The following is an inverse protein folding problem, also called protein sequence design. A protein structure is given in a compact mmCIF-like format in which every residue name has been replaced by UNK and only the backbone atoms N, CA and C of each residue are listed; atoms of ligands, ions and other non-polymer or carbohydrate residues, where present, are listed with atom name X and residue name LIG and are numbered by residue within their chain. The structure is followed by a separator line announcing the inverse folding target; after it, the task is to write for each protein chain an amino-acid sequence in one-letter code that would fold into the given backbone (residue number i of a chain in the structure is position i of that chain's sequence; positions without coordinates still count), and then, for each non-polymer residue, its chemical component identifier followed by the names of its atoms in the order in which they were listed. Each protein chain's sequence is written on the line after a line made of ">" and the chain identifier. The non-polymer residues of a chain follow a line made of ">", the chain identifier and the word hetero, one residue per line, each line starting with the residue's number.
data_IF_710022236331
#
_entry.id   IF_710022236331
#
_cell.length_a   1.000
_cell.length_b   1.000
_cell.length_c   1.000
_cell.angle_alpha   90.00
_cell.angle_beta   90.00
_cell.angle_gamma   90.00
#
_symmetry.space_group_name_H-M   'P 1'
#
loop_
_entity.id
_entity.type
_entity.pdbx_description
1 polymer ?
#
# COMPACT_ATOMS: atom_id res chain seq x y z
N UNK A 1 -45.67 -45.79 -3.99
CA UNK A 1 -45.32 -45.92 -2.61
C UNK A 1 -43.83 -46.11 -2.82
N UNK A 2 -43.27 -45.12 -2.66
CA UNK A 2 -43.00 -43.88 -1.77
C UNK A 2 -42.72 -42.71 -3.18
N UNK A 3 -43.41 -41.28 -2.88
CA UNK A 3 -42.71 -40.16 -3.69
C UNK A 3 -41.93 -39.28 -3.13
N UNK A 4 -40.86 -39.01 -3.51
CA UNK A 4 -39.90 -38.09 -2.68
C UNK A 4 -38.97 -37.59 -3.80
N UNK A 5 -39.52 -37.05 -4.99
CA UNK A 5 -38.24 -36.02 -5.30
C UNK A 5 -38.49 -35.05 -4.40
N UNK A 6 -37.15 -34.32 -3.68
CA UNK A 6 -36.42 -33.34 -3.44
C UNK A 6 -34.95 -33.14 -3.71
N UNK A 7 -34.92 -32.12 -4.09
CA UNK A 7 -33.42 -31.49 -3.84
C UNK A 7 -33.81 -31.04 -2.40
N UNK A 8 -33.74 -31.32 -1.32
CA UNK A 8 -32.29 -29.85 -0.88
C UNK A 8 -31.22 -31.23 -0.32
N UNK A 9 -30.62 -31.47 -1.04
CA UNK A 9 -29.44 -30.86 -0.25
C UNK A 9 -29.41 -29.29 -0.89
N UNK A 10 -30.03 -28.56 -0.26
CA UNK A 10 -29.18 -27.70 0.65
C UNK A 10 -28.19 -27.55 0.96
N UNK A 11 -27.33 -26.75 -0.20
CA UNK A 11 -26.52 -25.94 -0.09
C UNK A 11 -27.54 -24.64 0.49
N UNK A 12 -27.25 -25.03 2.13
CA UNK A 12 -26.94 -24.12 2.86
C UNK A 12 -26.64 -22.68 2.62
N UNK A 13 -26.96 -21.41 2.40
CA UNK A 13 -26.40 -20.26 2.63
C UNK A 13 -25.82 -20.08 3.46
N UNK A 14 -24.63 -20.91 4.29
CA UNK A 14 -24.09 -20.12 5.54
C UNK A 14 -22.32 -20.29 5.05
N UNK A 15 -22.32 -19.48 4.12
CA UNK A 15 -21.07 -18.53 5.07
C UNK A 15 -21.60 -17.31 4.88
N UNK A 16 -22.48 -16.89 5.69
CA UNK A 16 -22.83 -15.18 6.10
C UNK A 16 -21.60 -15.02 7.16
N UNK A 17 -20.16 -15.20 6.47
CA UNK A 17 -18.86 -14.52 6.91
C UNK A 17 -18.37 -14.16 5.26
N UNK A 18 -17.54 -13.02 5.43
CA UNK A 18 -16.63 -12.51 4.62
C UNK A 18 -16.08 -13.40 3.45
N UNK A 19 -17.15 -13.91 2.50
CA UNK A 19 -16.59 -14.53 1.14
C UNK A 19 -15.28 -14.84 1.13
N UNK A 20 -14.73 -16.04 0.70
CA UNK A 20 -13.35 -16.25 0.37
C UNK A 20 -12.57 -14.92 -0.66
N UNK A 21 -13.93 -14.61 -1.49
CA UNK A 21 -13.66 -13.90 -2.46
C UNK A 21 -13.32 -12.33 -2.25
N UNK A 22 -14.42 -12.10 -1.35
CA UNK A 22 -14.19 -10.45 -0.87
C UNK A 22 -13.34 -10.25 0.23
N UNK A 23 -12.54 -11.35 0.55
CA UNK A 23 -11.41 -11.47 1.32
C UNK A 23 -10.12 -11.04 0.25
N UNK A 24 -10.05 -11.87 -0.43
CA UNK A 24 -9.18 -11.83 -1.51
C UNK A 24 -8.93 -10.45 -2.42
N UNK A 25 -10.46 -10.12 -2.94
CA UNK A 25 -10.24 -8.55 -3.34
C UNK A 25 -9.79 -7.25 -2.24
N UNK A 26 -10.21 -7.15 -1.13
CA UNK A 26 -10.10 -6.06 -0.09
C UNK A 26 -8.33 -6.86 0.09
N UNK A 27 -7.55 -7.24 0.09
CA UNK A 27 -6.11 -8.02 -0.06
C UNK A 27 -5.84 -7.15 -1.11
N UNK A 28 -5.85 -8.01 -2.64
CA UNK A 28 -5.47 -6.70 -3.38
C UNK A 28 -5.73 -5.02 -3.39
N UNK A 29 -6.75 -4.89 -2.94
CA UNK A 29 -7.06 -3.27 -3.55
C UNK A 29 -6.14 -2.73 -2.34
N UNK A 30 -6.00 -3.40 -1.17
CA UNK A 30 -4.43 -2.92 -0.16
C UNK A 30 -3.64 -3.27 -0.82
N UNK A 31 -2.95 -4.27 -1.40
CA UNK A 31 -1.46 -4.32 -2.25
C UNK A 31 -1.33 -3.14 -3.26
N UNK A 32 -2.35 -2.46 -4.03
CA UNK A 32 -2.73 -2.12 -4.84
C UNK A 32 -2.55 -0.36 -4.35
N UNK A 33 -2.62 -0.10 -3.59
CA UNK A 33 -3.01 1.16 -2.52
C UNK A 33 -1.12 1.48 -2.24
N UNK A 34 -0.59 -0.06 -1.54
CA UNK A 34 0.28 0.27 -1.03
C UNK A 34 1.62 0.06 -2.13
N UNK A 35 1.21 -0.35 -3.03
CA UNK A 35 2.27 -0.12 -4.26
C UNK A 35 1.80 1.38 -5.02
N UNK A 36 0.88 2.02 -5.20
CA UNK A 36 1.10 3.30 -5.56
C UNK A 36 1.53 4.37 -4.61
N UNK A 37 1.31 3.69 -2.88
CA UNK A 37 2.21 5.05 -2.05
C UNK A 37 3.96 4.47 -2.32
N UNK A 38 4.22 2.95 -2.21
CA UNK A 38 5.77 2.81 -2.35
C UNK A 38 6.66 3.50 -3.80
N UNK A 39 5.55 3.75 -4.76
CA UNK A 39 6.14 3.79 -5.85
C UNK A 39 6.55 5.14 -6.34
N UNK A 40 6.38 6.30 -6.17
CA UNK A 40 6.93 7.79 -5.97
C UNK A 40 7.97 7.67 -4.64
N UNK A 41 8.22 7.08 -3.92
CA UNK A 41 9.17 6.89 -3.18
C UNK A 41 10.04 6.11 -3.32
N UNK A 42 9.93 4.97 -3.43
CA UNK A 42 10.86 4.11 -4.54
C UNK A 42 11.49 5.28 -5.54
N UNK A 43 11.27 5.83 -6.49
CA UNK A 43 11.44 6.66 -7.48
C UNK A 43 12.28 7.79 -6.88
N UNK A 44 11.95 8.82 -6.21
CA UNK A 44 12.55 9.48 -5.25
C UNK A 44 13.61 9.17 -4.58
N UNK A 45 13.87 7.85 -3.86
CA UNK A 45 14.67 8.01 -2.96
C UNK A 45 15.79 7.49 -3.72
N UNK A 46 15.78 6.13 -4.92
CA UNK A 46 16.30 6.01 -5.90
C UNK A 46 17.50 6.94 -6.80
N UNK A 47 16.45 7.86 -7.47
CA UNK A 47 17.13 9.50 -7.81
C UNK A 47 18.14 9.90 -7.09
N UNK A 48 17.87 10.16 -6.11
CA UNK A 48 18.44 10.87 -4.43
C UNK A 48 19.53 10.26 -4.24
N UNK A 49 19.39 9.09 -4.23
CA UNK A 49 20.49 8.25 -3.54
C UNK A 49 21.09 7.62 -4.76
N UNK A 50 21.08 7.65 -6.10
CA UNK A 50 22.06 7.18 -7.09
C UNK A 50 22.96 9.19 -7.42
N UNK A 51 21.90 9.93 -7.58
CA UNK A 51 22.93 11.38 -7.75
C UNK A 51 23.83 11.47 -6.36
N UNK A 52 23.41 11.23 -5.30
CA UNK A 52 24.24 11.75 -3.85
C UNK A 52 25.39 10.64 -4.36
N UNK A 53 25.20 9.37 -4.74
CA UNK A 53 26.21 8.09 -4.58
C UNK A 53 27.40 8.79 -5.80
N UNK A 54 27.12 9.40 -7.10
CA UNK A 54 27.76 9.74 -7.75
C UNK A 54 28.64 10.65 -7.18
N UNK A 55 28.02 11.94 -7.11
CA UNK A 55 28.22 13.07 -6.61
C UNK A 55 29.41 12.66 -5.26
N UNK A 56 29.11 11.69 -4.55
CA UNK A 56 30.57 11.38 -3.54
C UNK A 56 31.52 10.46 -4.39
N UNK A 57 31.10 9.91 -5.21
CA UNK A 57 32.52 9.21 -5.89
C UNK A 57 33.63 10.20 -7.37
N UNK A 58 32.60 11.23 -7.69
CA UNK A 58 33.35 12.13 -8.50
C UNK A 58 34.24 12.86 -7.78
N UNK A 59 34.24 13.19 -6.46
CA UNK A 59 34.27 14.73 -5.75
C UNK A 59 35.84 14.01 -4.70
N UNK A 60 35.73 12.45 -4.75
CA UNK A 60 37.05 11.72 -3.75
C UNK A 60 37.17 12.08 -2.28
N UNK A 61 36.63 13.03 -2.17
CA UNK A 61 36.40 13.57 -0.56
C UNK A 61 35.41 12.75 0.17
N UNK A 62 35.61 12.07 0.97
CA UNK A 62 35.62 10.57 1.76
C UNK A 62 35.15 11.35 3.34
N UNK A 63 34.98 12.42 3.49
CA UNK A 63 35.03 12.63 5.05
C UNK A 63 33.34 12.37 5.23
N UNK A 64 33.07 11.94 5.98
CA UNK A 64 31.83 10.90 6.17
C UNK A 64 30.71 11.88 6.61
N UNK A 65 30.97 13.59 7.85
CA UNK A 65 30.31 14.45 8.34
C UNK A 65 29.81 14.89 7.02
N UNK A 66 30.78 15.47 5.90
CA UNK A 66 30.48 16.36 5.18
C UNK A 66 29.63 15.87 4.00
N UNK A 67 29.15 14.66 4.07
CA UNK A 67 28.38 14.23 3.31
C UNK A 67 27.09 14.06 3.65
N UNK A 68 27.03 13.26 5.11
CA UNK A 68 25.81 13.51 5.89
C UNK A 68 24.39 14.58 5.90
N UNK A 69 25.23 16.20 5.61
CA UNK A 69 24.26 17.05 5.54
C UNK A 69 23.54 17.04 4.40
N UNK A 70 24.44 16.80 3.15
CA UNK A 70 23.50 17.00 1.75
C UNK A 70 22.48 16.05 1.58
N UNK A 71 22.42 14.71 2.09
CA UNK A 71 21.91 13.75 2.06
C UNK A 71 21.14 14.01 2.55
N UNK A 72 20.88 14.56 4.02
CA UNK A 72 19.66 14.52 4.79
C UNK A 72 18.53 15.65 4.44
N UNK A 73 19.39 16.24 4.06
CA UNK A 73 18.48 17.18 3.43
C UNK A 73 17.73 17.05 2.02
N UNK A 74 18.60 16.15 1.27
CA UNK A 74 18.14 15.30 0.52
C UNK A 74 16.32 14.65 0.63
N UNK A 75 16.75 13.71 1.48
CA UNK A 75 15.69 12.79 1.71
C UNK A 75 14.98 13.53 2.31
N UNK A 76 15.04 15.13 3.06
CA UNK A 76 13.94 15.71 3.60
C UNK A 76 12.85 16.34 2.96
N UNK A 77 13.48 17.15 1.56
CA UNK A 77 12.69 17.31 0.82
C UNK A 77 12.01 16.39 0.09
N UNK A 78 12.32 15.43 -0.25
CA UNK A 78 11.86 14.19 -0.57
C UNK A 78 10.12 13.76 0.02
N UNK A 79 10.93 13.43 1.54
CA UNK A 79 9.78 13.10 2.38
C UNK A 79 9.03 14.29 2.20
N UNK A 80 8.85 15.86 2.27
CA UNK A 80 8.19 16.47 2.39
C UNK A 80 6.93 16.98 1.29
N UNK A 81 7.91 16.19 -0.02
CA UNK A 81 6.99 16.51 -1.05
C UNK A 81 6.45 15.19 -1.06
N UNK A 82 6.24 14.07 -1.04
CA UNK A 82 6.09 12.51 -0.79
C UNK A 82 4.69 12.65 0.35
N UNK A 83 4.87 13.52 1.61
CA UNK A 83 4.70 13.31 2.27
C UNK A 83 2.89 13.76 2.93
N UNK A 84 2.75 15.09 1.44
CA UNK A 84 1.33 15.16 1.46
C UNK A 84 0.23 14.34 0.70
N UNK A 85 0.86 13.81 -0.52
CA UNK A 85 0.04 13.05 -0.94
C UNK A 85 0.19 11.43 -0.36
N UNK A 86 1.40 10.55 0.19
CA UNK A 86 0.79 9.77 1.29
C UNK A 86 0.00 10.13 2.32
N UNK A 87 0.16 10.92 2.68
CA UNK A 87 -1.49 10.68 3.96
C UNK A 87 -2.63 10.93 3.26
N UNK A 88 -3.10 11.67 2.08
CA UNK A 88 -4.34 12.02 1.76
C UNK A 88 -4.73 10.31 0.75
N UNK A 89 -3.28 9.52 0.41
CA UNK A 89 -3.96 8.02 0.29
C UNK A 89 -3.95 7.06 1.65
N UNK A 90 -3.69 7.39 2.57
CA UNK A 90 -4.14 6.46 3.70
C UNK A 90 -5.24 6.80 4.27
N UNK A 91 -5.64 8.22 4.13
CA UNK A 91 -7.34 8.86 4.66
C UNK A 91 -8.17 7.98 3.89
N UNK A 92 -7.97 8.20 2.32
CA UNK A 92 -8.67 7.57 1.30
C UNK A 92 -8.49 5.84 1.52
N UNK A 93 -7.72 5.43 1.63
CA UNK A 93 -8.03 3.66 2.34
C UNK A 93 -8.16 3.23 2.93
N UNK A 94 -8.07 4.10 4.44
CA UNK A 94 -8.88 3.83 5.73
C UNK A 94 -10.52 4.32 5.42
N UNK A 95 -11.08 5.62 5.05
CA UNK A 95 -12.25 5.56 4.69
C UNK A 95 -13.01 4.74 3.47
N UNK A 96 -12.27 4.06 2.68
CA UNK A 96 -12.89 3.01 1.80
C UNK A 96 -13.31 1.88 2.90
N UNK A 97 -12.20 1.45 3.45
CA UNK A 97 -12.10 0.30 4.69
C UNK A 97 -13.59 0.43 5.50
N UNK A 98 -13.23 1.43 6.31
CA UNK A 98 -14.57 1.72 6.61
C UNK A 98 -15.80 1.91 6.11
N UNK A 99 -16.11 2.03 5.17
CA UNK A 99 -17.59 2.21 3.99
C UNK A 99 -17.78 0.72 3.77
N UNK A 100 -16.95 0.07 3.82
CA UNK A 100 -16.92 -2.03 3.08
C UNK A 100 -17.46 -2.59 4.84
N UNK A 101 -17.16 -1.72 5.66
CA UNK A 101 -17.42 -2.53 6.64
C UNK A 101 -19.00 -2.67 7.28
N UNK A 102 -19.83 -1.89 6.65
CA UNK A 102 -20.99 -2.16 7.08
C UNK A 102 -21.76 -2.95 5.95
N UNK A 103 -21.20 -3.29 4.91
CA UNK A 103 -21.49 -4.16 3.78
C UNK A 103 -21.04 -5.52 3.89
N UNK A 104 -20.38 -5.73 5.18
CA UNK A 104 -20.19 -7.00 5.83
C UNK A 104 -20.85 -7.22 6.85
N UNK A 105 -21.29 -6.76 7.30
CA UNK A 105 -22.23 -6.95 8.13
C UNK A 105 -23.70 -7.09 8.59
N UNK A 106 -24.02 -6.38 7.40
CA UNK A 106 -25.65 -6.26 6.73
C UNK A 106 -26.06 -7.49 5.68
#
# INVERSE_FOLDING_TARGET
>A
MRPDCAPPCAAGPEVQGMTDTQIVELALQAMTVAAKMAAPILLTALAIGFAISLFQSVTQVQEPTLSFVPKAIGVGVALLVSGNWMLHEMVTFTTQLFEKIPTLLG
#
